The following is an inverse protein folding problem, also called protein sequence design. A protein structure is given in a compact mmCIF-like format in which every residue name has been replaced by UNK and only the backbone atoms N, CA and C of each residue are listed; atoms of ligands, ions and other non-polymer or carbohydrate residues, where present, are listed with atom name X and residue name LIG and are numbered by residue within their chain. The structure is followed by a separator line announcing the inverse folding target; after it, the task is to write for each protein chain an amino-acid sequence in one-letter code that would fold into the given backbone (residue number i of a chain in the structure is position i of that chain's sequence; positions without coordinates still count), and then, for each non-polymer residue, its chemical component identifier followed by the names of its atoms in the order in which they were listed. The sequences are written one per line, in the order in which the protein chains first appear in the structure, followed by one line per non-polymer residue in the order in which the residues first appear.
data_IF_435411834429
#
_entry.id   IF_435411834429
#
_cell.length_a   1.000
_cell.length_b   1.000
_cell.length_c   1.000
_cell.angle_alpha   90.00
_cell.angle_beta   90.00
_cell.angle_gamma   90.00
#
_symmetry.space_group_name_H-M   'P 1'
#
loop_
_entity.id
_entity.type
_entity.pdbx_description
1 polymer ?
#
# COMPACT_ATOMS: atom_id res chain seq x y z
N UNK A 1 -24.47 -23.36 5.46
CA UNK A 1 -23.68 -22.27 6.40
C UNK A 1 -24.25 -21.40 7.06
N UNK A 2 -25.09 -20.97 6.75
CA UNK A 2 -26.61 -19.36 7.28
C UNK A 2 -26.77 -20.43 8.69
N UNK A 3 -27.02 -21.77 8.84
CA UNK A 3 -28.34 -21.70 9.58
C UNK A 3 -27.35 -22.06 11.49
N UNK A 4 -25.76 -22.47 10.83
CA UNK A 4 -24.65 -22.97 11.88
C UNK A 4 -24.43 -21.28 12.67
N UNK A 5 -24.33 -20.06 11.26
CA UNK A 5 -23.92 -19.02 11.89
C UNK A 5 -24.85 -18.34 13.11
N UNK A 6 -26.27 -18.52 12.35
CA UNK A 6 -27.75 -17.90 13.35
C UNK A 6 -27.55 -18.88 14.69
N UNK A 7 -27.50 -19.95 14.49
CA UNK A 7 -27.82 -20.94 15.41
C UNK A 7 -26.50 -20.17 16.72
N UNK A 8 -25.26 -20.07 16.53
CA UNK A 8 -24.42 -19.57 17.70
C UNK A 8 -24.30 -17.89 17.86
N UNK A 9 -25.22 -17.28 16.61
CA UNK A 9 -25.16 -15.86 17.07
C UNK A 9 -26.54 -15.94 17.81
N UNK A 10 -27.60 -16.71 18.27
CA UNK A 10 -29.01 -16.78 18.53
C UNK A 10 -28.40 -17.44 20.54
N UNK A 11 -27.55 -18.71 20.52
CA UNK A 11 -27.33 -19.71 21.48
C UNK A 11 -26.15 -18.50 22.32
N UNK A 12 -25.26 -17.78 21.81
CA UNK A 12 -24.13 -16.92 22.60
C UNK A 12 -24.27 -15.60 22.33
N UNK A 13 -25.28 -15.47 21.98
CA UNK A 13 -25.62 -13.88 22.63
C UNK A 13 -25.19 -12.85 23.83
N UNK A 14 -25.26 -13.94 24.60
CA UNK A 14 -24.73 -13.23 25.90
C UNK A 14 -23.27 -13.72 26.58
N UNK A 15 -22.50 -14.52 25.68
CA UNK A 15 -21.05 -14.70 25.61
C UNK A 15 -20.48 -13.86 25.35
N UNK A 16 -20.78 -12.86 24.33
CA UNK A 16 -20.23 -11.79 23.25
C UNK A 16 -20.59 -10.32 24.18
N UNK A 17 -19.75 -10.46 25.33
CA UNK A 17 -20.31 -9.20 25.94
C UNK A 17 -18.56 -8.41 25.09
N UNK A 18 -18.94 -7.23 24.32
CA UNK A 18 -18.03 -6.26 24.28
C UNK A 18 -17.24 -6.22 24.80
N UNK A 19 -15.82 -6.30 24.34
CA UNK A 19 -14.39 -6.44 25.48
C UNK A 19 -14.55 -4.74 26.10
N UNK A 20 -14.56 -4.83 26.92
CA UNK A 20 -14.09 -3.22 27.73
C UNK A 20 -13.32 -2.50 26.81
N UNK A 21 -13.56 -1.01 26.21
CA UNK A 21 -12.89 -0.72 25.38
C UNK A 21 -11.01 -0.42 26.09
N UNK A 22 -9.80 -0.16 25.44
CA UNK A 22 -9.02 -0.03 25.43
C UNK A 22 -8.53 1.34 26.91
N UNK A 23 -7.89 0.74 27.89
CA UNK A 23 -7.65 2.10 28.68
C UNK A 23 -6.50 3.13 28.34
N UNK A 24 -6.95 3.77 28.74
CA UNK A 24 -6.36 4.99 28.85
C UNK A 24 -4.68 5.12 28.86
N UNK A 25 -4.02 4.27 29.75
CA UNK A 25 -3.02 3.17 29.66
C UNK A 25 -2.65 2.89 28.21
N UNK A 26 -3.63 1.73 27.79
CA UNK A 26 -3.36 1.40 26.43
C UNK A 26 -2.93 2.48 25.37
N UNK A 27 -3.70 3.55 25.49
CA UNK A 27 -3.73 4.58 24.62
C UNK A 27 -2.80 5.29 24.77
N UNK A 28 -2.22 5.32 26.02
CA UNK A 28 -0.81 6.20 25.84
C UNK A 28 0.08 5.29 26.00
N UNK A 29 0.50 4.11 25.88
CA UNK A 29 1.46 3.03 25.26
C UNK A 29 1.71 3.22 23.96
N UNK A 30 0.35 2.81 23.18
CA UNK A 30 0.60 3.43 21.79
C UNK A 30 1.15 4.20 21.39
N UNK A 31 0.46 5.64 22.01
CA UNK A 31 1.28 6.73 21.37
C UNK A 31 2.56 6.57 21.44
N UNK A 32 2.95 6.33 22.61
CA UNK A 32 4.49 6.21 23.11
C UNK A 32 5.49 5.74 22.31
N UNK A 33 4.44 4.21 22.01
CA UNK A 33 5.42 3.38 20.91
C UNK A 33 4.70 3.99 19.67
N UNK A 34 3.83 4.34 18.76
CA UNK A 34 4.01 5.21 17.76
C UNK A 34 5.20 6.36 17.47
N UNK A 35 5.06 7.15 18.23
CA UNK A 35 6.54 8.32 18.75
C UNK A 35 7.34 7.70 18.80
N UNK A 36 8.21 6.79 19.41
CA UNK A 36 9.35 6.08 19.53
C UNK A 36 10.18 5.64 18.12
N UNK A 37 8.82 5.13 17.78
CA UNK A 37 8.96 4.37 16.20
C UNK A 37 9.28 5.26 15.28
N UNK A 38 8.45 6.32 15.41
CA UNK A 38 9.12 7.33 14.38
C UNK A 38 10.64 7.84 14.95
N UNK A 39 11.69 8.10 15.23
CA UNK A 39 12.73 8.55 15.97
C UNK A 39 13.77 7.65 15.69
N UNK A 40 13.77 6.20 15.73
CA UNK A 40 14.48 5.05 16.22
C UNK A 40 14.85 3.80 14.78
N UNK A 41 15.82 3.47 14.73
CA UNK A 41 16.30 2.23 13.71
C UNK A 41 15.50 0.99 15.08
N UNK A 42 14.67 0.49 14.30
CA UNK A 42 13.57 -0.17 14.97
C UNK A 42 14.24 -1.85 15.64
N UNK A 43 13.53 -1.85 17.00
CA UNK A 43 13.54 -3.76 17.24
C UNK A 43 12.73 -3.97 16.88
N UNK A 44 13.01 -5.37 16.34
CA UNK A 44 11.71 -6.53 16.49
C UNK A 44 10.71 -6.12 17.00
N UNK A 45 10.47 -6.24 18.24
CA UNK A 45 9.96 -6.19 19.47
C UNK A 45 8.96 -4.79 19.49
N UNK A 46 9.81 -3.33 18.59
CA UNK A 46 9.14 -2.01 18.48
C UNK A 46 8.09 -2.86 17.40
N UNK A 47 8.62 -3.32 16.06
CA UNK A 47 8.12 -3.05 15.20
C UNK A 47 6.82 -4.22 15.20
N UNK A 48 6.89 -5.24 15.83
CA UNK A 48 5.77 -6.40 16.22
C UNK A 48 4.48 -5.16 17.42
N UNK A 49 4.96 -4.30 18.43
CA UNK A 49 4.41 -3.72 19.09
C UNK A 49 3.25 -2.85 18.26
N UNK A 50 4.09 -2.24 17.40
CA UNK A 50 3.53 -1.11 16.76
C UNK A 50 2.53 -1.51 15.75
N UNK A 51 2.93 -2.71 15.12
CA UNK A 51 1.86 -3.62 14.45
C UNK A 51 0.44 -3.67 14.94
N UNK A 52 0.67 -4.40 16.06
CA UNK A 52 -1.04 -4.64 17.11
C UNK A 52 -1.12 -3.44 17.75
N UNK A 53 -0.97 -2.18 17.64
CA UNK A 53 -1.17 -0.93 18.39
C UNK A 53 -2.26 -0.36 17.33
N UNK A 54 -1.42 -0.54 15.75
CA UNK A 54 -2.47 0.36 14.45
C UNK A 54 -3.71 -1.01 14.37
N UNK A 55 -3.45 -2.31 14.44
CA UNK A 55 -4.36 -2.69 14.06
C UNK A 55 -5.42 -3.05 14.79
N UNK A 56 -4.91 -2.70 16.27
CA UNK A 56 -6.23 -2.45 17.30
C UNK A 56 -6.74 -1.06 16.98
N UNK A 57 -6.28 0.20 16.43
CA UNK A 57 -6.69 1.40 15.83
C UNK A 57 -7.51 1.00 15.04
N UNK A 58 -7.45 0.44 13.87
CA UNK A 58 -7.92 0.14 12.81
C UNK A 58 -9.56 -0.45 13.09
N UNK A 59 -9.05 -1.17 14.00
CA UNK A 59 -10.36 -2.01 14.67
C UNK A 59 -11.62 -1.51 15.40
N UNK A 60 -11.10 -0.57 16.25
CA UNK A 60 -11.68 0.25 17.10
C UNK A 60 -12.97 1.55 15.72
N UNK A 61 -12.00 2.00 15.06
CA UNK A 61 -12.44 2.57 14.01
C UNK A 61 -13.78 1.88 13.41
N UNK A 62 -13.66 0.30 13.27
CA UNK A 62 -14.74 -0.24 12.64
C UNK A 62 -15.80 -0.63 13.51
N UNK A 63 -15.26 -0.38 14.82
CA UNK A 63 -16.24 -0.87 15.85
C UNK A 63 -17.61 0.43 16.52
N UNK A 64 -16.94 1.54 15.41
CA UNK A 64 -17.60 2.68 15.91
C UNK A 64 -17.10 3.93 17.12
N UNK A 65 -16.18 3.16 17.54
CA UNK A 65 -15.29 3.72 18.50
C UNK A 65 -14.58 4.98 17.61
N UNK A 66 -14.68 6.10 16.52
CA UNK A 66 -13.80 6.71 16.02
C UNK A 66 -13.93 7.96 16.71
N UNK A 67 -14.43 8.40 18.20
CA UNK A 67 -13.98 9.55 19.07
C UNK A 67 -13.00 9.15 19.77
N UNK A 68 -12.55 8.00 20.22
CA UNK A 68 -11.59 7.64 20.91
C UNK A 68 -10.50 7.47 20.39
N UNK A 69 -10.37 7.16 19.11
CA UNK A 69 -9.22 6.92 18.26
C UNK A 69 -9.00 8.87 17.58
N UNK A 70 -9.87 9.48 17.17
CA UNK A 70 -9.75 10.88 17.18
C UNK A 70 -8.65 11.50 18.08
N UNK A 71 -9.24 11.24 19.47
CA UNK A 71 -8.51 11.74 20.53
C UNK A 71 -6.91 11.18 21.01
N UNK A 72 -6.86 10.15 20.43
CA UNK A 72 -5.62 9.36 20.13
C UNK A 72 -5.22 9.91 19.33
N UNK A 73 -5.24 9.79 18.28
CA UNK A 73 -4.94 11.01 16.90
C UNK A 73 -4.56 11.94 16.67
N UNK A 74 -4.91 13.33 17.76
CA UNK A 74 -5.01 14.66 17.94
C UNK A 74 -3.68 14.53 18.65
N UNK A 75 -2.94 13.77 19.43
CA UNK A 75 -1.32 14.01 19.67
C UNK A 75 -0.26 13.17 19.28
N UNK A 76 -0.45 12.74 18.05
CA UNK A 76 0.50 12.25 16.64
C UNK A 76 1.05 12.93 15.37
N UNK A 77 1.57 13.24 15.19
CA UNK A 77 2.13 13.64 13.58
C UNK A 77 1.92 12.29 12.48
N UNK A 78 0.27 12.28 12.13
CA UNK A 78 -0.23 11.57 11.13
C UNK A 78 0.66 11.17 9.87
N UNK A 79 1.58 12.51 9.40
CA UNK A 79 2.55 12.17 7.83
C UNK A 79 3.30 11.49 8.83
N UNK A 80 4.28 11.64 10.01
CA UNK A 80 5.05 10.78 9.74
C UNK A 80 4.40 9.11 10.26
N UNK A 81 3.50 8.90 10.93
CA UNK A 81 2.76 7.33 10.62
C UNK A 81 3.14 6.71 9.54
N UNK A 82 2.35 8.34 8.18
CA UNK A 82 2.42 7.65 6.66
C UNK A 82 3.17 6.98 6.31
N UNK A 83 4.58 7.98 6.52
CA UNK A 83 5.89 7.25 5.94
C UNK A 83 6.23 6.61 6.36
N UNK A 84 5.88 5.98 7.99
CA UNK A 84 6.33 4.98 8.20
C UNK A 84 5.87 3.85 7.46
N UNK A 85 4.27 3.66 7.71
CA UNK A 85 3.94 2.63 6.74
C UNK A 85 4.75 2.38 5.04
N UNK A 86 4.78 3.63 4.91
CA UNK A 86 5.48 3.71 3.40
C UNK A 86 6.58 2.92 3.21
N UNK A 87 7.32 2.97 4.10
CA UNK A 87 8.63 2.70 3.97
C UNK A 87 8.73 1.00 4.83
N UNK A 88 7.51 0.57 5.45
CA UNK A 88 7.31 -0.60 6.44
C UNK A 88 6.78 -1.25 5.28
N UNK A 89 6.80 -2.00 4.30
CA UNK A 89 6.06 -2.93 3.75
C UNK A 89 5.83 -4.16 3.87
N UNK A 90 5.73 -4.52 4.91
CA UNK A 90 4.91 -5.45 5.56
C UNK A 90 3.76 -5.22 6.15
N UNK A 91 3.31 -4.15 5.98
CA UNK A 91 1.75 -3.43 6.44
C UNK A 91 1.57 -2.91 4.76
N UNK A 92 0.04 -3.75 4.73
CA UNK A 92 -0.40 -3.69 3.12
C UNK A 92 -1.52 -2.15 3.89
N UNK A 93 -1.58 -0.74 3.61
CA UNK A 93 -2.41 0.04 3.42
C UNK A 93 -3.87 -0.03 3.16
N UNK A 94 -4.37 -0.92 2.56
CA UNK A 94 -5.56 -1.80 2.94
C UNK A 94 -5.84 -2.29 3.90
N UNK A 95 -5.73 -2.62 4.88
CA UNK A 95 -5.60 -3.40 6.41
C UNK A 95 -5.51 -1.88 7.00
N UNK A 96 -5.26 -0.81 7.35
CA UNK A 96 -5.61 0.15 7.44
C UNK A 96 -5.85 1.35 7.30
N UNK A 97 -6.84 0.69 6.47
CA UNK A 97 -7.55 1.72 5.56
C UNK A 97 -8.33 2.64 5.95
N UNK A 98 -8.81 2.68 7.40
CA UNK A 98 -10.25 3.26 8.06
C UNK A 98 -9.07 4.03 8.51
N UNK A 99 -8.08 3.97 9.59
CA UNK A 99 -7.27 4.58 10.08
C UNK A 99 -6.56 5.76 9.34
N UNK A 100 -6.35 5.30 7.88
CA UNK A 100 -5.51 5.95 6.75
C UNK A 100 -6.59 7.01 6.64
N UNK A 101 -7.70 6.65 6.28
CA UNK A 101 -8.70 7.78 5.78
C UNK A 101 -9.32 8.58 7.11
N UNK A 102 -9.46 8.27 8.24
CA UNK A 102 -9.24 9.30 9.45
C UNK A 102 -8.36 9.98 9.36
N UNK A 103 -6.82 9.73 9.34
CA UNK A 103 -5.91 10.54 9.31
C UNK A 103 -6.18 11.70 8.15
N UNK A 104 -6.14 11.38 6.83
CA UNK A 104 -6.50 12.65 5.77
C UNK A 104 -7.70 13.40 5.87
N UNK A 105 -8.80 13.10 6.55
CA UNK A 105 -10.20 13.59 6.61
C UNK A 105 -9.89 14.99 6.89
N UNK A 106 -10.11 15.95 5.50
CA UNK A 106 -10.30 17.36 5.17
C UNK A 106 -8.81 17.57 5.24
N UNK A 107 -8.31 17.40 5.20
CA UNK A 107 -6.32 17.43 4.96
C UNK A 107 -5.64 16.65 3.82
N UNK A 108 -7.13 16.43 2.89
CA UNK A 108 -5.88 15.19 1.83
C UNK A 108 -5.36 16.12 1.24
N UNK A 109 -5.34 17.49 0.67
CA UNK A 109 -4.59 18.29 -0.27
C UNK A 109 -3.09 18.51 0.42
N UNK A 110 -3.03 18.93 1.40
CA UNK A 110 -2.01 18.92 2.96
C UNK A 110 -0.96 17.89 2.68
N UNK A 111 -1.24 16.32 2.89
CA UNK A 111 -1.08 15.47 2.69
C UNK A 111 -0.31 15.62 1.66
N UNK A 112 -1.04 15.41 0.10
CA UNK A 112 -0.54 15.44 -1.36
C UNK A 112 0.53 15.86 -1.03
N UNK A 113 0.98 17.53 -0.66
CA UNK A 113 1.50 18.09 -1.00
C UNK A 113 2.82 17.47 0.57
N UNK A 114 2.67 17.29 1.65
CA UNK A 114 3.42 16.92 2.28
C UNK A 114 4.74 15.64 2.13
N UNK A 115 3.46 15.07 1.34
CA UNK A 115 4.10 13.79 1.02
C UNK A 115 5.00 13.78 -0.35
N UNK A 116 4.67 14.62 -0.95
CA UNK A 116 5.39 15.34 -1.76
C UNK A 116 6.71 14.58 -2.20
N UNK A 117 7.48 15.24 -1.16
CA UNK A 117 9.13 15.62 -0.97
C UNK A 117 9.35 13.92 -0.65
N UNK A 118 8.79 13.41 0.09
CA UNK A 118 9.24 11.95 0.11
C UNK A 118 8.90 11.15 -0.22
N UNK A 119 8.14 11.10 -1.65
CA UNK A 119 7.80 9.85 -2.94
C UNK A 119 8.92 10.42 -3.67
N UNK A 120 9.62 11.35 -3.67
CA UNK A 120 10.59 11.73 -4.25
C UNK A 120 12.15 11.20 -4.24
N UNK A 121 12.25 10.82 -2.47
CA UNK A 121 13.29 10.59 -1.73
C UNK A 121 14.24 9.13 -2.55
N UNK A 122 15.14 9.14 -2.84
CA UNK A 122 16.06 8.06 -3.38
C UNK A 122 16.11 7.13 -2.31
N UNK A 123 16.01 7.35 -0.75
CA UNK A 123 16.12 6.41 -0.24
C UNK A 123 15.02 5.17 -0.36
N UNK A 124 13.59 5.65 -0.74
CA UNK A 124 13.04 4.28 -1.18
C UNK A 124 13.30 3.68 -2.29
N UNK A 125 14.60 3.33 -2.85
CA UNK A 125 14.92 2.72 -3.82
C UNK A 125 15.55 1.59 -2.91
N UNK A 126 15.85 1.73 -1.94
CA UNK A 126 16.46 0.42 -0.85
C UNK A 126 15.06 -0.17 -0.51
N UNK A 127 14.30 0.17 -0.89
CA UNK A 127 12.43 -0.74 -0.59
C UNK A 127 11.75 -0.94 -1.76
N UNK A 128 12.50 -1.88 -2.37
CA UNK A 128 11.84 -2.90 -3.83
C UNK A 128 10.08 -2.36 -3.88
N UNK A 129 9.60 -2.85 -3.12
CA UNK A 129 8.20 -2.99 -2.72
C UNK A 129 7.22 -1.30 -2.08
N UNK A 130 8.15 0.00 -1.82
CA UNK A 130 7.52 0.80 -1.26
C UNK A 130 6.77 1.24 -2.45
N UNK A 131 6.62 1.26 -3.35
CA UNK A 131 5.32 1.54 -4.53
C UNK A 131 4.01 1.18 -4.27
N UNK A 132 4.34 0.08 -3.59
CA UNK A 132 2.30 -0.76 -3.58
C UNK A 132 1.87 0.44 -2.27
N UNK A 133 2.54 0.92 -0.91
CA UNK A 133 2.03 1.40 -0.32
C UNK A 133 1.86 3.01 -0.86
N UNK A 134 2.84 3.28 -1.68
CA UNK A 134 2.70 4.55 -1.85
C UNK A 134 1.20 4.91 -2.69
N UNK A 135 1.30 3.72 -3.67
CA UNK A 135 0.02 3.67 -4.43
C UNK A 135 -1.64 3.97 -3.77
N UNK A 136 -1.39 2.76 -2.95
CA UNK A 136 -3.00 2.59 -1.80
C UNK A 136 -3.36 3.64 -1.38
N UNK A 137 -2.16 4.42 -0.93
CA UNK A 137 -2.33 5.92 0.17
C UNK A 137 -2.71 6.77 -1.03
N UNK A 138 -1.99 7.20 -2.12
CA UNK A 138 -3.09 7.73 -3.25
C UNK A 138 -4.90 7.26 -3.67
N UNK A 139 -4.46 5.77 -3.95
CA UNK A 139 -6.03 5.56 -4.27
C UNK A 139 -6.60 5.51 -3.02
N UNK A 140 -6.68 6.06 -1.49
CA UNK A 140 -7.25 6.45 -0.62
C UNK A 140 -7.56 7.67 -0.57
N UNK A 141 -6.92 8.63 -1.20
CA UNK A 141 -7.10 9.76 -1.07
C UNK A 141 -8.30 10.41 -2.16
N UNK A 142 -7.45 9.77 -2.95
CA UNK A 142 -8.21 9.91 -4.46
C UNK A 142 -9.88 10.00 -4.42
N UNK A 143 -11.18 9.60 -3.63
CA UNK A 143 -11.78 10.01 -3.39
C UNK A 143 -12.46 10.96 -2.92
N UNK A 144 -11.66 11.70 -2.22
CA UNK A 144 -11.95 12.94 -1.58
C UNK A 144 -11.53 13.87 -2.47
N UNK A 145 -10.96 13.90 -3.21
CA UNK A 145 -9.94 14.98 -3.94
C UNK A 145 -11.61 15.56 -4.73
N UNK A 146 -11.48 16.82 -4.95
CA UNK A 146 -12.37 17.62 -5.97
C UNK A 146 -12.20 17.53 -7.71
N UNK A 147 -13.66 17.61 -8.09
CA UNK A 147 -13.57 17.22 -9.50
C UNK A 147 -11.91 17.62 -10.05
N UNK A 148 -12.05 19.23 -9.83
CA UNK A 148 -11.41 19.99 -10.37
C UNK A 148 -10.08 20.09 -10.05
N UNK A 149 -9.64 19.43 -9.39
CA UNK A 149 -7.97 19.06 -8.37
C UNK A 149 -6.83 19.08 -9.64
N UNK A 150 -5.75 19.53 -9.17
CA UNK A 150 -4.43 19.72 -9.87
C UNK A 150 -3.13 19.71 -8.96
N UNK A 151 -2.86 18.49 -9.57
CA UNK A 151 -1.44 18.05 -8.48
C UNK A 151 -0.53 19.64 -8.12
N UNK A 152 -0.03 19.18 -6.71
CA UNK A 152 1.30 20.35 -6.65
C UNK A 152 2.04 20.23 -7.96
N UNK A 153 3.15 21.32 -7.92
CA UNK A 153 3.94 21.92 -8.79
C UNK A 153 5.02 20.65 -8.31
N UNK A 154 4.81 20.42 -7.30
CA UNK A 154 6.25 19.70 -6.22
C UNK A 154 5.91 17.99 -6.53
N UNK A 155 4.38 17.71 -7.10
CA UNK A 155 4.63 16.37 -6.66
C UNK A 155 4.64 15.62 -7.51
N UNK A 156 5.66 14.53 -7.77
CA UNK A 156 6.00 13.56 -9.00
C UNK A 156 6.71 12.51 -8.69
N UNK A 157 5.75 11.18 -9.62
CA UNK A 157 5.34 9.84 -9.13
C UNK A 157 6.62 9.44 -9.72
N UNK A 158 7.97 9.81 -10.77
CA UNK A 158 8.93 9.56 -11.76
C UNK A 158 9.24 8.27 -11.02
N UNK A 159 9.96 8.62 -9.50
CA UNK A 159 10.33 7.35 -8.73
C UNK A 159 9.34 6.66 -8.19
N UNK A 160 8.38 6.56 -8.24
CA UNK A 160 7.57 5.95 -8.36
C UNK A 160 7.02 4.53 -9.44
N UNK A 161 7.10 5.44 -10.50
CA UNK A 161 6.94 4.64 -11.76
C UNK A 161 8.01 3.99 -11.65
N UNK A 162 9.28 4.08 -11.51
CA UNK A 162 10.61 3.39 -11.86
C UNK A 162 10.66 2.28 -10.54
N UNK A 163 9.76 2.30 -9.51
CA UNK A 163 10.02 1.55 -8.44
C UNK A 163 8.72 0.31 -9.10
N UNK A 164 8.00 0.71 -9.54
CA UNK A 164 6.40 -0.18 -9.69
C UNK A 164 7.00 -0.92 -11.38
N UNK A 165 7.66 -0.56 -12.09
CA UNK A 165 8.12 -1.12 -13.10
C UNK A 165 8.90 -1.88 -13.11
N UNK A 166 10.12 -2.00 -12.01
CA UNK A 166 10.66 -3.00 -11.92
C UNK A 166 10.01 -3.85 -10.87
N UNK A 167 9.33 -4.02 -10.58
CA UNK A 167 8.57 -5.08 -10.08
C UNK A 167 6.75 -6.09 -11.04
N UNK A 168 6.77 -7.16 -10.72
CA UNK A 168 6.25 -7.57 -11.02
C UNK A 168 4.82 -7.12 -10.95
N UNK A 169 3.56 -6.78 -11.81
CA UNK A 169 2.21 -6.34 -11.21
C UNK A 169 1.73 -7.14 -10.57
N UNK A 170 0.59 -7.04 -9.34
CA UNK A 170 0.29 -7.74 -8.77
C UNK A 170 -1.33 -8.32 -9.64
N UNK A 171 -1.78 -9.34 -9.91
CA UNK A 171 -2.86 -9.17 -10.39
C UNK A 171 -4.15 -8.94 -10.13
N UNK A 172 -3.79 -8.77 -8.95
CA UNK A 172 -5.49 -8.09 -8.31
C UNK A 172 -5.07 -6.56 -7.84
N UNK A 173 -4.25 -6.16 -8.11
CA UNK A 173 -3.88 -4.60 -7.62
C UNK A 173 -3.90 -3.62 -9.17
N UNK A 174 -3.19 -4.14 -9.83
CA UNK A 174 -2.91 -4.18 -11.16
C UNK A 174 -4.10 -2.86 -11.67
N UNK A 175 -5.34 -3.31 -11.52
CA UNK A 175 -6.15 -2.43 -12.26
C UNK A 175 -6.67 -1.05 -11.53
N UNK A 176 -6.43 -1.44 -10.28
CA UNK A 176 -6.80 -0.53 -9.41
C UNK A 176 -5.74 0.50 -9.54
N UNK A 177 -4.44 0.27 -9.59
CA UNK A 177 -3.06 0.70 -8.99
C UNK A 177 -2.89 1.90 -10.43
N UNK A 178 -2.88 1.08 -11.87
CA UNK A 178 -2.99 1.86 -13.06
C UNK A 178 -4.44 2.94 -13.35
N UNK A 179 -5.38 2.75 -12.50
CA UNK A 179 -6.24 3.64 -12.86
C UNK A 179 -6.06 5.09 -11.91
N UNK A 180 -5.77 4.37 -10.60
CA UNK A 180 -4.72 5.77 -9.76
C UNK A 180 -3.64 6.40 -9.94
N UNK A 181 -2.51 5.87 -10.59
CA UNK A 181 -1.53 6.35 -11.21
C UNK A 181 -1.94 7.08 -12.36
N UNK A 182 -3.10 6.73 -13.62
CA UNK A 182 -3.04 7.61 -14.64
C UNK A 182 -4.06 8.56 -14.02
N UNK A 183 -4.70 8.91 -13.18
CA UNK A 183 -5.66 9.82 -12.81
C UNK A 183 -4.68 10.51 -12.48
N UNK A 184 -3.63 10.60 -11.90
CA UNK A 184 -2.42 11.34 -10.79
C UNK A 184 -1.93 12.05 -12.16
N UNK A 185 -1.59 11.36 -13.22
CA UNK A 185 -0.91 11.74 -14.02
C UNK A 185 -1.87 12.58 -15.28
N UNK A 186 -2.80 12.38 -15.33
CA UNK A 186 -3.34 13.35 -16.16
C UNK A 186 -3.58 14.89 -15.18
N UNK A 187 -3.56 15.03 -14.48
CA UNK A 187 -4.21 16.07 -13.25
C UNK A 187 -1.96 16.58 -12.93
N UNK A 188 -1.11 16.12 -13.45
CA UNK A 188 0.30 16.81 -13.55
C UNK A 188 1.03 16.50 -12.69
N UNK A 189 0.94 14.85 -12.22
CA UNK A 189 1.82 14.35 -11.34
C UNK A 189 3.20 14.08 -11.74
N UNK A 190 3.61 14.35 -13.27
CA UNK A 190 4.68 14.04 -13.59
C UNK A 190 5.56 15.48 -13.71
N UNK A 191 6.93 15.70 -13.44
CA UNK A 191 7.62 16.94 -13.56
C UNK A 191 8.30 16.87 -14.73
N UNK A 192 7.91 18.60 -15.24
CA UNK A 192 9.27 18.70 -15.94
C UNK A 192 10.59 18.39 -16.06
N UNK A 193 11.37 17.53 -16.79
CA UNK A 193 12.50 17.35 -17.07
C UNK A 193 12.87 15.87 -15.66
N UNK A 194 11.69 15.21 -15.55
CA UNK A 194 12.05 14.04 -14.79
C UNK A 194 12.16 12.64 -16.39
N UNK A 195 12.98 11.76 -15.97
CA UNK A 195 13.50 10.65 -16.60
C UNK A 195 11.72 10.34 -17.20
N UNK A 196 11.65 10.47 -18.71
CA UNK A 196 10.44 10.20 -19.07
C UNK A 196 10.04 8.93 -19.76
N UNK A 197 11.39 7.86 -19.32
CA UNK A 197 11.40 6.63 -20.00
C UNK A 197 10.41 5.42 -19.27
N UNK A 198 10.52 5.53 -17.76
CA UNK A 198 10.15 4.41 -17.03
C UNK A 198 7.91 5.23 -17.22
N UNK A 199 7.66 6.50 -17.29
CA UNK A 199 6.34 6.63 -17.47
C UNK A 199 5.93 6.56 -19.06
N UNK A 200 6.96 6.34 -19.99
CA UNK A 200 6.55 5.85 -21.84
C UNK A 200 6.25 4.26 -21.09
N UNK A 201 7.05 3.58 -20.58
CA UNK A 201 6.83 2.23 -20.46
C UNK A 201 5.74 1.72 -19.93
N UNK A 202 5.35 2.86 -18.52
CA UNK A 202 3.84 2.93 -18.18
C UNK A 202 2.96 2.49 -18.85
N UNK A 203 2.81 3.51 -19.50
CA UNK A 203 1.96 4.37 -20.45
C UNK A 203 1.69 2.98 -21.68
N UNK A 204 2.77 2.43 -22.67
CA UNK A 204 2.87 1.44 -23.04
C UNK A 204 2.03 0.06 -22.79
N UNK A 205 2.48 -0.23 -21.32
CA UNK A 205 1.61 -1.26 -20.65
C UNK A 205 0.09 -1.30 -20.22
N UNK A 206 0.12 -0.13 -19.79
CA UNK A 206 -1.58 0.11 -19.68
C UNK A 206 -2.24 -0.21 -21.07
N UNK A 207 -1.98 0.37 -22.15
CA UNK A 207 -2.45 0.36 -23.72
C UNK A 207 -2.78 -1.22 -23.81
N UNK A 208 -1.51 -1.30 -24.29
CA UNK A 208 -1.51 -3.19 -24.80
C UNK A 208 -1.06 -3.60 -23.21
N UNK A 209 -1.98 -4.67 -22.71
CA UNK A 209 -1.78 -4.94 -21.50
C UNK A 209 -0.67 -6.28 -22.38
N UNK A 210 -1.80 -7.41 -23.13
CA UNK A 210 -1.47 -8.49 -23.59
C UNK A 210 0.11 -8.72 -24.44
N UNK A 211 0.78 -7.75 -25.05
CA UNK A 211 1.98 -7.83 -25.64
C UNK A 211 3.47 -8.13 -24.47
N UNK A 212 3.14 -8.42 -23.02
CA UNK A 212 4.14 -8.63 -22.15
C UNK A 212 4.10 -10.13 -22.12
N UNK A 213 4.92 -10.92 -23.04
CA UNK A 213 5.14 -12.35 -22.94
C UNK A 213 4.90 -12.91 -21.49
N UNK A 214 4.43 -13.95 -21.15
CA UNK A 214 3.97 -14.95 -20.06
C UNK A 214 3.49 -14.30 -18.33
N UNK A 215 3.42 -12.58 -18.43
CA UNK A 215 2.79 -12.37 -17.18
C UNK A 215 1.30 -11.92 -17.63
N UNK A 216 0.55 -11.90 -18.21
CA UNK A 216 -0.86 -11.80 -18.43
C UNK A 216 -1.36 -12.62 -19.18
N UNK A 217 -1.32 -13.60 -19.29
CA UNK A 217 -2.08 -14.73 -20.49
C UNK A 217 -3.00 -15.26 -19.35
N UNK A 218 -3.24 -15.26 -18.20
CA UNK A 218 -4.06 -15.60 -17.20
C UNK A 218 -5.13 -14.73 -16.82
N UNK A 219 -4.97 -13.53 -17.14
CA UNK A 219 -5.90 -12.85 -16.34
C UNK A 219 -7.36 -12.27 -16.62
N UNK A 220 -8.38 -12.18 -15.53
CA UNK A 220 -9.24 -11.57 -16.26
C UNK A 220 -9.51 -10.30 -16.81
N UNK A 221 -10.66 -10.26 -17.14
CA UNK A 221 -11.30 -8.60 -18.12
C UNK A 221 -11.18 -7.68 -16.89
N UNK A 222 -11.39 -8.63 -15.50
CA UNK A 222 -11.81 -7.47 -14.36
C UNK A 222 -10.04 -6.97 -14.21
N UNK A 223 -9.08 -7.72 -14.52
CA UNK A 223 -8.00 -7.83 -13.63
C UNK A 223 -7.28 -6.91 -15.00
N UNK A 224 -7.61 -6.48 -16.14
CA UNK A 224 -7.01 -5.94 -16.87
C UNK A 224 -7.10 -4.19 -16.34
N UNK A 225 -6.39 -3.55 -17.68
CA UNK A 225 -6.43 -1.58 -17.33
C UNK A 225 -7.72 -1.44 -17.99
N UNK A 226 -8.39 -0.67 -17.01
CA UNK A 226 -9.69 -0.56 -17.76
C UNK A 226 -10.16 0.76 -18.71
N UNK A 227 -10.82 0.29 -19.75
CA UNK A 227 -11.55 1.24 -21.14
C UNK A 227 -10.84 2.86 -20.68
N UNK A 228 -11.62 3.70 -19.82
CA UNK A 228 -10.92 4.84 -19.56
C UNK A 228 -9.19 5.25 -19.41
N UNK A 229 -8.84 4.30 -18.80
CA UNK A 229 -7.28 4.44 -18.40
C UNK A 229 -6.03 4.26 -19.69
N UNK A 230 -6.63 3.10 -20.53
CA UNK A 230 -6.01 2.37 -21.50
C UNK A 230 -6.49 3.84 -22.83
N UNK A 231 -7.72 4.60 -22.69
CA UNK A 231 -7.91 6.10 -23.37
C UNK A 231 -7.16 6.78 -22.96
N UNK A 232 -6.89 6.87 -21.78
CA UNK A 232 -6.08 8.41 -21.57
C UNK A 232 -4.63 7.82 -21.86
N UNK A 233 -4.52 6.43 -20.87
CA UNK A 233 -2.53 6.59 -21.22
C UNK A 233 -2.29 6.58 -22.96
N UNK A 234 -3.36 6.28 -23.95
CA UNK A 234 -3.12 6.74 -25.33
C UNK A 234 -2.76 8.46 -25.33
N UNK A 235 -3.63 9.07 -24.84
CA UNK A 235 -3.52 10.29 -24.38
C UNK A 235 -2.43 10.96 -24.08
N UNK A 236 -1.91 10.59 -23.03
CA UNK A 236 -0.65 11.06 -22.10
C UNK A 236 0.52 10.60 -23.09
N UNK A 237 0.42 9.50 -23.36
CA UNK A 237 2.05 8.95 -24.36
C UNK A 237 1.79 9.89 -25.73
N UNK A 238 0.69 10.31 -26.20
CA UNK A 238 1.09 10.97 -27.57
C UNK A 238 1.23 12.65 -27.30
N UNK A 239 0.70 13.34 -26.18
CA UNK A 239 1.47 13.80 -25.67
C UNK A 239 2.91 14.33 -25.10
N UNK A 240 3.66 13.01 -24.60
CA UNK A 240 4.95 13.05 -24.68
C UNK A 240 5.88 13.00 -25.37
N UNK A 241 5.52 12.03 -26.59
CA UNK A 241 5.69 11.84 -28.27
C UNK A 241 5.66 13.37 -28.71
N UNK A 242 4.75 14.69 -28.76
CA UNK A 242 4.94 15.54 -29.06
C UNK A 242 5.89 16.60 -28.27
N UNK A 243 6.22 16.21 -26.93
CA UNK A 243 6.96 16.89 -26.10
C UNK A 243 8.26 16.90 -26.60
N UNK A 244 8.53 15.65 -26.85
CA UNK A 244 10.09 14.86 -26.92
C UNK A 244 10.54 15.34 -28.48
N UNK A 245 9.78 16.26 -29.49
CA UNK A 245 9.63 16.03 -31.16
C UNK A 245 10.04 17.91 -30.72
N UNK A 246 9.32 18.77 -29.98
CA UNK A 246 9.38 20.24 -29.88
C UNK A 246 11.07 20.30 -29.28
N UNK A 247 11.28 19.40 -28.02
CA UNK A 247 12.35 19.40 -27.58
C UNK A 247 13.51 18.85 -28.81
N UNK A 248 13.83 18.09 -29.39
CA UNK A 248 14.61 17.75 -30.61
C UNK A 248 14.80 18.72 -31.46
N UNK A 249 13.44 19.46 -31.83
CA UNK A 249 13.49 20.20 -32.92
C UNK A 249 14.07 21.73 -32.63
N UNK A 250 13.76 22.24 -31.22
CA UNK A 250 14.58 23.26 -30.86
C UNK A 250 16.25 23.25 -30.48
N UNK A 251 16.56 21.91 -30.33
CA UNK A 251 18.02 21.00 -29.73
C UNK A 251 18.62 21.36 -31.52
N UNK A 252 18.25 21.25 -32.76
CA UNK A 252 18.67 21.70 -33.86
C UNK A 252 18.72 22.99 -34.40
N UNK A 253 18.08 23.79 -33.94
CA UNK A 253 18.68 24.98 -34.19
C UNK A 253 19.89 25.67 -33.70
N UNK A 254 20.00 24.77 -32.30
CA UNK A 254 21.48 25.01 -31.42
C UNK A 254 22.06 23.96 -31.19
N UNK A 255 22.79 23.49 -32.52
CA UNK A 255 23.96 22.81 -31.95
C UNK A 255 24.84 22.16 -33.24
N UNK A 256 25.93 22.86 -33.89
CA UNK A 256 26.87 22.17 -34.34
C UNK A 256 27.95 21.46 -33.85
N UNK A 257 28.75 20.68 -33.72
CA UNK A 257 29.33 19.41 -33.40
C UNK A 257 29.17 19.33 -31.30
N UNK A 258 29.14 17.74 -31.39
CA UNK A 258 30.08 16.44 -31.62
C UNK A 258 29.69 15.44 -31.12
N UNK A 259 30.04 14.29 -31.89
CA UNK A 259 29.91 12.87 -31.73
C UNK A 259 29.98 12.19 -30.63
N UNK A 260 29.57 11.05 -31.29
CA UNK A 260 29.29 9.59 -31.39
C UNK A 260 30.38 8.68 -29.89
N UNK A 261 29.80 7.98 -29.22
CA UNK A 261 30.27 7.19 -28.34
C UNK A 261 29.15 5.81 -28.18
N UNK A 262 29.26 4.59 -29.05
CA UNK A 262 28.63 3.39 -28.70
C UNK A 262 28.95 2.97 -27.69
N UNK A 263 27.63 2.79 -27.03
CA UNK A 263 28.00 1.51 -25.66
C UNK A 263 26.94 0.18 -25.66
N UNK A 264 27.54 -1.06 -25.76
CA UNK A 264 26.91 -2.44 -25.57
C UNK A 264 25.61 -2.44 -24.72
N UNK A 265 24.47 -3.39 -25.06
CA UNK A 265 23.81 -4.00 -24.32
C UNK A 265 24.50 -5.63 -23.97
N UNK A 266 24.31 -5.85 -23.24
CA UNK A 266 24.50 -7.26 -22.19
C UNK A 266 23.40 -8.16 -21.55
N UNK A 267 22.60 -8.75 -21.54
CA UNK A 267 21.15 -9.10 -21.33
C UNK A 267 21.56 -9.56 -19.89
N UNK A 268 20.92 -9.72 -18.90
CA UNK A 268 20.60 -9.60 -17.45
C UNK A 268 19.89 -10.68 -16.93
N UNK A 269 19.73 -12.00 -17.38
CA UNK A 269 18.83 -13.01 -17.00
C UNK A 269 19.67 -13.98 -16.25
N UNK A 270 19.68 -14.17 -15.06
CA UNK A 270 19.76 -15.91 -14.22
C UNK A 270 20.64 -15.28 -13.08
N UNK A 271 19.86 -14.67 -11.68
CA UNK A 271 20.14 -14.99 -10.76
C UNK A 271 19.47 -14.47 -9.26
N UNK A 272 18.18 -14.65 -9.42
CA UNK A 272 17.12 -14.48 -8.17
C UNK A 272 16.50 -15.67 -8.40
N UNK A 273 16.79 -17.09 -8.03
CA UNK A 273 15.71 -18.05 -7.96
C UNK A 273 16.08 -18.97 -6.63
N UNK A 274 17.02 -18.41 -5.58
CA UNK A 274 17.97 -19.10 -4.71
C UNK A 274 16.88 -18.25 -3.29
N UNK A 275 16.27 -16.70 -3.14
CA UNK A 275 15.89 -16.37 -1.83
C UNK A 275 13.92 -16.75 -2.08
N UNK A 276 13.54 -17.61 -2.66
CA UNK A 276 12.00 -17.78 -2.96
C UNK A 276 11.46 -18.67 -2.29
N UNK A 277 12.41 -19.94 -1.95
CA UNK A 277 12.18 -21.32 -1.09
C UNK A 277 11.96 -21.22 0.47
N UNK A 278 13.00 -20.09 1.17
CA UNK A 278 12.21 -19.76 2.51
C UNK A 278 11.08 -18.90 2.91
N UNK A 279 10.48 -18.08 2.59
CA UNK A 279 9.52 -17.22 2.59
C UNK A 279 8.05 -18.03 2.81
N UNK A 280 8.05 -19.06 1.80
CA UNK A 280 6.93 -19.84 1.65
C UNK A 280 6.75 -20.95 2.47
N UNK A 281 7.57 -20.88 3.09
CA UNK A 281 7.24 -22.13 4.67
C UNK A 281 7.04 -21.77 5.85
N UNK A 282 6.97 -20.26 5.92
CA UNK A 282 6.56 -19.82 7.22
C UNK A 282 5.16 -19.04 7.11
N UNK A 283 4.89 -19.15 6.00
CA UNK A 283 3.53 -18.54 5.99
C UNK A 283 2.41 -19.66 6.17
N UNK A 284 2.76 -20.74 5.61
CA UNK A 284 1.75 -21.81 5.80
C UNK A 284 1.81 -22.97 7.09
N UNK A 285 3.59 -22.54 7.95
CA UNK A 285 3.33 -23.01 9.29
C UNK A 285 2.22 -22.42 10.48
N UNK A 286 2.08 -20.84 9.78
CA UNK A 286 0.64 -20.37 10.93
C UNK A 286 -0.46 -20.66 10.57
N UNK A 287 -1.12 -21.23 9.33
CA UNK A 287 -2.37 -21.46 8.90
C UNK A 287 -2.60 -22.93 9.64
N UNK A 288 -1.43 -23.93 10.06
CA UNK A 288 -1.82 -24.89 10.88
C UNK A 288 -2.19 -24.66 12.37
N UNK A 289 -1.52 -23.77 13.00
CA UNK A 289 -1.60 -23.88 14.27
C UNK A 289 -2.83 -23.02 15.07
N UNK A 290 -3.30 -22.60 14.31
CA UNK A 290 -4.55 -22.51 14.83
C UNK A 290 -5.93 -23.34 14.31
N UNK A 291 -5.66 -24.35 13.93
CA UNK A 291 -6.48 -25.57 13.59
C UNK A 291 -6.17 -26.50 14.85
N UNK A 292 -5.61 -26.83 15.52
CA UNK A 292 -5.01 -27.65 16.42
C UNK A 292 -4.43 -27.38 18.32
N UNK A 293 -5.02 -26.41 18.39
CA UNK A 293 -5.23 -25.88 19.83
C UNK A 293 -6.62 -25.61 20.46
N UNK A 294 -7.66 -25.97 19.59
CA UNK A 294 -8.61 -26.43 20.13
C UNK A 294 -8.84 -28.39 20.33
N UNK A 295 -8.49 -29.04 21.68
CA UNK A 295 -8.56 -30.64 21.34
C UNK A 295 -7.68 -30.78 22.91
N UNK A 296 -8.38 -31.36 23.71
CA UNK A 296 -8.50 -32.23 25.03
C UNK A 296 -7.32 -31.45 26.21
N UNK A 297 -8.87 -31.04 26.71
CA UNK A 297 -8.55 -30.72 28.35
C UNK A 297 -9.09 -31.71 28.94
N UNK A 298 -8.79 -32.83 29.50
CA UNK A 298 -9.29 -34.19 30.26
C UNK A 298 -10.03 -33.67 31.08
N UNK A 299 -11.22 -34.24 31.13
CA UNK A 299 -12.29 -34.16 32.77
C UNK A 299 -12.09 -35.32 33.22
N UNK A 300 -10.75 -35.14 34.37
CA UNK A 300 -11.41 -36.11 35.96
C UNK A 300 -11.91 -35.56 36.45
N UNK A 301 -12.82 -36.78 36.54
CA UNK A 301 -13.95 -37.07 37.37
C UNK A 301 -13.56 -38.03 38.58
N UNK A 302 -13.67 -37.04 39.94
CA UNK A 302 -14.37 -37.58 41.20
C UNK A 302 -13.08 -37.09 42.39
N UNK A 303 -13.16 -37.22 43.41
CA UNK A 303 -14.67 -37.89 44.20
C UNK A 303 -15.33 -36.87 45.18
N UNK A 304 -16.64 -37.47 45.94
CA UNK A 304 -16.94 -37.99 46.88
C UNK A 304 -18.28 -37.18 47.71
N UNK A 305 -18.87 -37.96 48.60
CA UNK A 305 -19.74 -37.38 50.02
C UNK A 305 -21.04 -36.66 49.50
N UNK A 306 -21.86 -37.59 49.91
CA UNK A 306 -22.76 -38.82 51.37
C UNK A 306 -23.80 -37.50 51.92
N UNK A 307 -24.99 -38.02 52.27
CA UNK A 307 -25.90 -37.76 52.76
C UNK A 307 -27.35 -38.80 52.56
N UNK A 308 -27.41 -39.75 53.12
CA UNK A 308 -27.76 -39.98 54.39
C UNK A 308 -29.64 -39.32 54.01
N UNK A 309 -30.81 -40.14 53.94
CA UNK A 309 -31.95 -40.76 55.41
C UNK A 309 -32.00 -41.65 54.25
#
# INVERSE_FOLDING_TARGET
MSDRAQFYLAEQHAAFTSLPGPSAQDIEELVDTAVAFTHDVTTQELDEKFIDAVMTCNSLIGEQAVREVKNISSHVDHLQILKVFIRNTRFRISHISALVSLAIEGKEHAYLRDLSAFMTDQSLLDYPDAYQPIIEVLALILPYLPSQFTTPLEFDLSLTFKLFLRNDPGRDTWRQYSDTLIYYLDRGAFKAGSDKEPLRSFLKLCIHPSRTPGMWQSWDRSQETSEATRERAAELLAKLDALDALDAGASISSSTLNTEVEDQSRPFTLWIWQSFTQLLRDTWIWQRKAQTSIGVGDIEMGPGSQGET
#
